data_IF_009906910543
#
_entry.id   IF_009906910543
#
_cell.length_a   1.000
_cell.length_b   1.000
_cell.length_c   1.000
_cell.angle_alpha   90.00
_cell.angle_beta   90.00
_cell.angle_gamma   90.00
#
_symmetry.space_group_name_H-M   'P 1'
#
loop_
_entity.id
_entity.type
_entity.pdbx_description
1 polymer ?
#
# COMPACT_ATOMS: atom_id res chain seq x y z
N UNK A 1 10.25 -37.93 -32.05
CA UNK A 1 12.07 -37.18 -32.29
C UNK A 1 11.96 -36.14 -31.11
N UNK A 2 12.45 -36.56 -29.99
CA UNK A 2 12.68 -35.18 -29.11
C UNK A 2 14.18 -34.24 -29.07
N UNK A 3 13.83 -33.24 -29.57
CA UNK A 3 14.28 -32.22 -30.20
C UNK A 3 15.49 -31.55 -28.89
N UNK A 4 16.22 -32.24 -28.73
CA UNK A 4 17.26 -31.42 -27.26
C UNK A 4 17.59 -30.19 -28.04
N UNK A 5 17.11 -29.25 -27.34
CA UNK A 5 17.44 -28.00 -28.12
C UNK A 5 19.19 -27.65 -26.83
N UNK A 6 20.03 -27.49 -27.94
CA UNK A 6 21.15 -27.31 -27.22
C UNK A 6 21.58 -25.83 -26.97
N UNK A 7 22.17 -26.03 -25.97
CA UNK A 7 21.92 -24.48 -25.42
C UNK A 7 23.86 -24.26 -25.56
N UNK A 8 24.34 -23.37 -26.40
CA UNK A 8 25.86 -23.51 -26.82
C UNK A 8 26.34 -22.37 -25.10
N UNK A 9 27.15 -22.85 -24.28
CA UNK A 9 27.87 -22.13 -23.24
C UNK A 9 29.27 -21.70 -23.70
N UNK A 10 28.98 -19.92 -23.41
CA UNK A 10 30.44 -19.53 -23.55
C UNK A 10 31.68 -19.51 -22.83
N UNK A 11 31.89 -20.51 -21.64
CA UNK A 11 32.69 -20.50 -21.11
C UNK A 11 32.28 -22.56 -20.51
N UNK A 12 33.34 -23.23 -20.70
CA UNK A 12 32.90 -24.79 -20.12
C UNK A 12 32.72 -25.25 -18.84
N UNK A 13 32.38 -23.81 -18.00
CA UNK A 13 32.04 -24.36 -16.41
C UNK A 13 30.73 -23.68 -15.71
N UNK A 14 29.49 -23.22 -16.76
CA UNK A 14 28.68 -22.62 -16.31
C UNK A 14 27.61 -23.91 -16.12
N UNK A 15 27.70 -23.85 -15.01
CA UNK A 15 25.76 -24.89 -14.74
C UNK A 15 24.77 -24.84 -15.53
N UNK A 16 24.11 -25.65 -16.54
CA UNK A 16 23.10 -25.21 -17.30
C UNK A 16 22.07 -25.28 -16.12
N UNK A 17 20.75 -24.40 -16.18
CA UNK A 17 19.56 -24.52 -15.23
C UNK A 17 18.62 -24.08 -16.68
N UNK A 18 17.72 -25.07 -17.20
CA UNK A 18 16.82 -24.96 -17.91
C UNK A 18 15.38 -24.60 -16.91
N UNK A 19 14.76 -23.67 -17.13
CA UNK A 19 13.09 -23.28 -16.63
C UNK A 19 12.37 -23.71 -17.86
N UNK A 20 11.65 -24.49 -17.19
CA UNK A 20 10.31 -25.11 -17.89
C UNK A 20 9.29 -25.40 -17.00
N UNK A 21 7.76 -24.67 -17.66
CA UNK A 21 6.60 -24.63 -17.08
C UNK A 21 5.45 -25.72 -17.74
N UNK A 22 4.47 -26.15 -17.22
CA UNK A 22 3.39 -27.15 -17.78
C UNK A 22 2.72 -27.18 -16.62
N UNK A 23 1.27 -27.97 -17.29
CA UNK A 23 0.18 -28.46 -16.48
C UNK A 23 0.88 -29.79 -15.96
N UNK A 24 -0.02 -30.25 -14.80
CA UNK A 24 0.44 -31.44 -13.81
C UNK A 24 0.26 -32.76 -15.03
N UNK A 25 1.12 -34.00 -14.83
CA UNK A 25 1.17 -34.99 -16.31
C UNK A 25 1.19 -34.32 -17.76
N UNK A 26 1.44 -32.98 -18.22
CA UNK A 26 2.07 -32.74 -19.26
C UNK A 26 3.31 -32.42 -19.56
N UNK A 27 4.14 -32.41 -20.70
CA UNK A 27 5.17 -32.26 -21.28
C UNK A 27 5.55 -31.15 -20.44
N UNK A 28 6.65 -30.82 -19.85
CA UNK A 28 7.64 -29.62 -19.79
C UNK A 28 8.14 -28.74 -20.97
N UNK A 29 7.52 -27.35 -20.95
CA UNK A 29 7.94 -26.40 -22.09
C UNK A 29 8.99 -25.62 -21.72
N UNK A 30 9.89 -25.50 -22.59
CA UNK A 30 11.32 -24.80 -22.16
C UNK A 30 10.97 -23.65 -22.45
N UNK A 31 11.50 -22.66 -21.35
CA UNK A 31 11.19 -21.52 -21.57
C UNK A 31 12.60 -20.63 -22.56
N UNK A 32 11.72 -19.90 -23.72
CA UNK A 32 12.73 -19.04 -24.66
C UNK A 32 12.26 -17.82 -25.03
N UNK A 33 12.63 -16.96 -26.13
CA UNK A 33 12.29 -16.04 -26.98
C UNK A 33 10.68 -16.16 -26.75
N UNK A 34 10.55 -17.02 -27.94
CA UNK A 34 9.20 -17.83 -28.64
C UNK A 34 8.26 -18.01 -27.78
N UNK A 35 8.70 -18.76 -26.57
CA UNK A 35 7.96 -19.10 -25.45
C UNK A 35 8.57 -18.75 -24.25
N UNK A 36 8.06 -17.39 -23.73
CA UNK A 36 8.02 -16.73 -22.60
C UNK A 36 7.61 -17.14 -20.90
N UNK A 37 8.21 -17.28 -20.33
CA UNK A 37 7.61 -18.11 -18.85
C UNK A 37 6.26 -16.98 -18.52
N UNK A 38 5.17 -17.59 -18.72
CA UNK A 38 3.90 -16.75 -17.95
C UNK A 38 3.68 -16.35 -16.63
N UNK A 39 4.20 -15.00 -16.60
CA UNK A 39 3.62 -14.69 -14.84
C UNK A 39 2.68 -13.83 -15.16
N UNK A 40 1.32 -14.36 -14.53
CA UNK A 40 0.61 -13.53 -13.43
C UNK A 40 0.48 -13.17 -12.24
N UNK A 41 0.88 -11.42 -12.26
CA UNK A 41 0.30 -10.58 -11.15
C UNK A 41 -0.81 -10.49 -10.39
N UNK A 42 -0.78 -11.29 -9.89
CA UNK A 42 -2.18 -11.20 -8.58
C UNK A 42 -2.01 -10.27 -7.46
N UNK A 43 -2.86 -9.25 -7.90
CA UNK A 43 -3.00 -8.28 -6.60
C UNK A 43 -3.93 -8.81 -5.41
N UNK A 44 -2.76 -8.82 -4.45
CA UNK A 44 -3.43 -8.90 -3.00
C UNK A 44 -4.22 -7.99 -2.53
N UNK A 45 -5.35 -8.53 -1.74
CA UNK A 45 -5.93 -7.68 -1.00
C UNK A 45 -4.84 -7.04 0.14
N UNK A 46 -5.27 -5.48 0.37
CA UNK A 46 -4.94 -4.89 1.55
C UNK A 46 -4.90 -5.47 2.72
N UNK A 47 -4.35 -6.31 3.77
CA UNK A 47 -4.25 -7.12 4.87
C UNK A 47 -3.85 -6.14 6.37
N UNK A 48 -4.08 -4.59 6.26
CA UNK A 48 -3.98 -3.82 6.47
C UNK A 48 -5.17 -3.46 7.51
N UNK A 49 -5.71 -3.08 8.82
CA UNK A 49 -6.84 -3.15 9.47
C UNK A 49 -7.34 -2.06 9.55
N UNK A 50 -8.34 -1.41 8.66
CA UNK A 50 -8.75 -0.34 8.53
C UNK A 50 -9.00 0.70 9.93
N UNK A 51 -8.17 2.08 10.59
CA UNK A 51 -8.68 2.39 11.51
C UNK A 51 -10.19 3.22 11.16
N UNK A 52 -11.12 3.09 11.67
CA UNK A 52 -12.47 3.42 11.57
C UNK A 52 -13.36 3.61 12.87
N UNK A 53 -13.75 4.99 13.03
CA UNK A 53 -14.75 5.56 13.74
C UNK A 53 -15.33 6.70 14.05
N UNK A 54 -15.70 7.32 15.11
CA UNK A 54 -16.25 8.84 15.30
C UNK A 54 -15.55 9.64 16.53
N UNK A 55 -15.46 11.34 15.76
CA UNK A 55 -15.53 12.22 17.26
C UNK A 55 -16.69 12.74 17.14
N UNK A 56 -16.97 13.02 18.50
CA UNK A 56 -17.69 14.40 18.92
C UNK A 56 -17.10 15.50 19.51
N UNK A 57 -16.22 15.43 19.37
CA UNK A 57 -14.78 16.58 20.15
C UNK A 57 -13.40 16.52 19.21
N UNK A 58 -12.52 17.49 19.61
CA UNK A 58 -11.21 17.52 19.22
C UNK A 58 -10.59 16.06 19.74
N UNK A 59 -10.48 15.31 18.86
CA UNK A 59 -9.22 13.95 19.81
C UNK A 59 -8.08 13.66 18.66
N UNK A 60 -7.39 12.72 18.67
CA UNK A 60 -6.67 11.87 18.23
C UNK A 60 -6.88 10.70 17.77
N UNK A 61 -6.89 9.87 16.55
CA UNK A 61 -7.52 8.34 16.42
C UNK A 61 -6.47 7.90 15.91
N UNK A 62 -6.05 6.27 16.17
CA UNK A 62 -5.01 6.03 15.59
C UNK A 62 -4.40 4.62 16.37
N UNK A 63 -3.33 4.12 15.90
CA UNK A 63 -2.66 4.30 14.65
C UNK A 63 -2.90 3.45 13.70
N UNK A 64 -3.12 3.47 12.33
CA UNK A 64 -3.14 3.13 11.31
C UNK A 64 -1.79 2.42 11.29
N UNK A 65 -1.77 1.27 10.71
CA UNK A 65 -0.87 0.86 10.07
C UNK A 65 -0.89 0.25 8.50
N UNK A 66 -0.20 1.31 7.45
CA UNK A 66 -0.06 0.51 6.46
C UNK A 66 0.56 -0.33 5.76
N UNK A 67 0.11 -1.36 4.65
CA UNK A 67 0.95 -1.86 3.95
C UNK A 67 1.38 -0.71 3.28
N UNK A 68 2.96 -1.45 2.14
CA UNK A 68 4.20 -0.52 1.54
C UNK A 68 3.51 -0.63 0.35
N UNK A 69 3.33 0.67 -0.37
CA UNK A 69 3.42 0.93 -2.25
C UNK A 69 1.76 0.36 -2.22
N UNK A 70 1.09 1.22 -1.34
CA UNK A 70 -0.51 0.83 -1.54
C UNK A 70 -0.97 2.79 -1.28
N UNK A 71 -1.63 3.20 -2.12
CA UNK A 71 -2.46 4.24 -1.61
C UNK A 71 -3.40 4.13 0.03
N UNK A 72 -3.15 4.95 0.75
CA UNK A 72 -3.93 5.47 2.04
C UNK A 72 -5.35 6.49 1.61
N UNK A 73 -6.33 5.52 2.15
CA UNK A 73 -7.49 6.44 1.55
C UNK A 73 -8.14 7.09 2.79
N UNK A 74 -8.64 8.13 2.78
CA UNK A 74 -9.00 8.87 4.18
C UNK A 74 -10.69 9.17 3.71
N UNK A 75 -11.58 8.46 4.43
CA UNK A 75 -12.47 9.44 4.16
C UNK A 75 -13.25 9.72 5.67
N UNK A 76 -13.72 10.68 5.28
CA UNK A 76 -14.60 11.90 6.35
C UNK A 76 -16.06 11.83 6.03
N UNK A 77 -17.06 11.64 6.86
CA UNK A 77 -18.13 11.98 6.90
C UNK A 77 -18.54 12.64 7.89
N UNK A 78 -20.25 12.94 7.93
CA UNK A 78 -20.82 13.19 9.16
C UNK A 78 -21.11 15.42 9.02
N UNK A 79 -21.96 15.50 10.12
CA UNK A 79 -22.27 16.91 10.20
C UNK A 79 -21.10 17.42 10.96
N UNK A 80 -19.81 18.06 10.88
CA UNK A 80 -19.23 18.44 11.51
C UNK A 80 -18.49 19.57 11.24
N UNK A 81 -17.40 20.47 12.31
CA UNK A 81 -17.28 21.97 11.45
C UNK A 81 -15.70 21.80 12.16
N UNK A 82 -14.76 22.32 11.69
CA UNK A 82 -13.34 22.21 11.98
C UNK A 82 -12.44 21.74 10.79
N UNK A 83 -10.99 20.93 12.16
CA UNK A 83 -10.07 20.72 10.78
C UNK A 83 -9.35 19.33 11.19
N UNK A 84 -8.98 18.69 10.11
CA UNK A 84 -8.56 17.10 9.88
C UNK A 84 -7.01 17.47 9.70
N UNK A 85 -5.92 16.72 10.72
CA UNK A 85 -5.03 16.55 9.94
C UNK A 85 -4.89 15.39 9.92
N UNK A 86 -4.01 14.73 8.34
CA UNK A 86 -3.37 13.30 8.35
C UNK A 86 -2.25 13.68 9.22
N UNK A 87 -1.77 13.04 10.19
CA UNK A 87 -0.25 12.74 10.65
C UNK A 87 0.39 11.20 10.87
N UNK A 88 1.71 11.45 10.22
CA UNK A 88 2.05 10.71 9.80
C UNK A 88 3.55 10.18 10.74
N UNK A 89 4.19 9.15 11.45
CA UNK A 89 5.18 9.04 12.53
C UNK A 89 6.01 7.81 12.36
N UNK A 90 6.94 7.61 12.22
CA UNK A 90 8.42 6.95 12.17
C UNK A 90 8.67 5.90 13.06
N UNK A 91 8.23 6.30 14.56
CA UNK A 91 9.14 6.07 15.74
C UNK A 91 8.03 5.59 16.92
N UNK A 92 7.16 4.96 16.55
CA UNK A 92 5.95 4.47 17.24
C UNK A 92 4.90 4.90 17.66
N UNK A 93 4.70 6.52 16.66
CA UNK A 93 3.51 7.34 17.72
C UNK A 93 3.80 7.82 18.66
N UNK A 94 5.58 8.09 18.89
CA UNK A 94 6.09 9.30 19.96
C UNK A 94 6.10 10.45 19.25
N UNK A 95 6.46 10.60 18.53
CA UNK A 95 6.04 11.93 17.51
C UNK A 95 5.29 12.04 16.25
N UNK A 96 4.47 12.42 15.88
CA UNK A 96 3.68 12.80 14.55
C UNK A 96 3.64 14.01 13.89
N UNK A 97 4.05 14.15 12.52
CA UNK A 97 3.97 14.97 11.99
C UNK A 97 3.00 15.16 10.71
N UNK A 98 2.59 16.68 10.63
CA UNK A 98 1.51 16.50 9.45
C UNK A 98 2.39 16.42 7.99
N UNK A 99 1.43 15.75 7.19
CA UNK A 99 2.06 15.41 5.71
C UNK A 99 2.33 17.19 5.07
N UNK A 100 2.88 16.85 4.61
CA UNK A 100 3.57 18.35 3.40
C UNK A 100 3.72 18.22 2.45
N UNK A 101 3.34 19.03 1.47
CA UNK A 101 4.13 19.06 0.44
C UNK A 101 4.86 20.42 -0.25
N UNK A 102 6.12 20.61 -0.51
CA UNK A 102 6.22 21.91 -0.53
C UNK A 102 6.76 22.74 0.34
N UNK A 103 6.31 22.17 1.90
CA UNK A 103 6.26 22.67 3.44
C UNK A 103 5.22 23.04 3.40
N UNK A 104 3.87 23.57 2.72
CA UNK A 104 2.72 23.15 2.57
C UNK A 104 2.33 21.93 3.50
N UNK A 105 0.99 22.45 4.25
CA UNK A 105 0.24 20.91 4.60
C UNK A 105 -0.43 20.45 3.80
N UNK A 106 -0.18 18.99 3.79
CA UNK A 106 -0.89 18.44 3.10
C UNK A 106 -2.04 17.42 3.76
N UNK A 107 -2.88 16.64 2.89
CA UNK A 107 -4.22 16.07 3.84
C UNK A 107 -4.38 16.69 4.79
N UNK A 108 -4.55 17.99 5.13
CA UNK A 108 -5.97 18.58 5.70
C UNK A 108 -7.41 19.17 5.10
N UNK A 109 -8.13 19.16 6.38
CA UNK A 109 -9.36 18.42 5.40
C UNK A 109 -10.38 19.10 6.53
N UNK A 110 -11.37 20.27 5.57
CA UNK A 110 -11.85 21.57 6.51
C UNK A 110 -13.48 20.46 5.78
N UNK A 111 -13.64 19.51 5.54
CA UNK A 111 -15.50 19.14 5.08
C UNK A 111 -15.24 17.91 4.48
N UNK A 112 -16.18 16.92 4.43
CA UNK A 112 -16.12 15.71 4.13
C UNK A 112 -15.31 15.34 2.90
N UNK A 113 -14.55 13.93 2.84
CA UNK A 113 -13.80 13.81 1.91
C UNK A 113 -13.71 12.22 1.71
N UNK A 114 -13.67 11.58 0.84
CA UNK A 114 -13.19 10.36 0.46
C UNK A 114 -12.04 10.34 -0.90
N UNK A 115 -10.80 10.11 -0.29
CA UNK A 115 -9.65 10.14 -1.59
C UNK A 115 -7.71 9.64 -0.78
N UNK A 116 -7.25 9.47 -1.87
CA UNK A 116 -6.21 8.66 -1.26
C UNK A 116 -4.99 9.83 -1.29
N UNK A 117 -4.83 10.70 0.10
CA UNK A 117 -4.12 11.02 1.15
C UNK A 117 -2.58 10.95 0.99
N UNK A 118 -2.13 9.64 0.96
CA UNK A 118 -0.68 9.23 1.10
C UNK A 118 -0.57 7.77 0.28
N UNK A 119 0.60 7.73 0.40
CA UNK A 119 1.61 6.35 0.06
C UNK A 119 2.11 5.86 1.01
N UNK A 120 3.06 4.91 1.28
CA UNK A 120 4.10 4.74 2.44
C UNK A 120 4.52 3.44 1.73
N UNK A 121 6.41 3.75 1.63
CA UNK A 121 7.67 3.01 1.32
C UNK A 121 8.29 2.63 2.43
N UNK A 122 8.22 3.60 3.53
CA UNK A 122 8.85 3.20 5.51
C UNK A 122 8.17 2.12 5.95
N UNK A 123 9.16 0.89 6.15
CA UNK A 123 8.39 -0.11 7.53
C UNK A 123 8.34 0.55 8.57
N UNK A 124 7.27 -0.18 9.00
CA UNK A 124 6.96 0.91 10.57
C UNK A 124 6.27 2.03 11.00
N UNK A 125 6.26 2.99 9.64
CA UNK A 125 5.64 3.92 9.82
C UNK A 125 4.10 3.39 9.82
N UNK A 126 3.18 4.92 10.84
CA UNK A 126 2.08 4.65 11.22
C UNK A 126 1.62 5.97 10.95
N UNK A 127 0.09 5.96 10.74
CA UNK A 127 -1.16 6.68 10.81
C UNK A 127 -1.80 7.21 11.93
N UNK A 128 -2.33 8.57 12.22
CA UNK A 128 -3.10 9.38 12.62
C UNK A 128 -3.90 10.19 12.24
N UNK A 129 -5.35 10.18 12.57
CA UNK A 129 -5.58 11.58 12.24
C UNK A 129 -6.23 12.26 13.84
N UNK A 130 -5.54 13.54 13.40
CA UNK A 130 -5.88 14.94 14.27
C UNK A 130 -7.06 15.31 13.96
N UNK A 131 -8.21 15.05 14.76
CA UNK A 131 -9.44 16.05 15.08
C UNK A 131 -9.45 17.39 15.79
N UNK A 132 -9.64 18.68 14.94
CA UNK A 132 -9.56 20.35 15.92
C UNK A 132 -10.96 20.40 15.27
N UNK A 133 -12.30 19.79 16.21
CA UNK A 133 -14.00 19.99 15.50
C UNK A 133 -14.03 21.78 16.81
N UNK A 134 -14.85 22.42 16.04
CA UNK A 134 -15.53 23.32 16.49
C UNK A 134 -17.43 22.75 16.92
N UNK A 135 -17.88 21.84 16.68
CA UNK A 135 -18.91 21.28 16.36
C UNK A 135 -19.21 19.98 15.77
N UNK A 136 -20.48 19.46 16.02
CA UNK A 136 -20.76 18.49 15.24
C UNK A 136 -20.28 16.81 15.81
N UNK A 137 -20.47 15.92 14.73
CA UNK A 137 -19.62 14.33 14.68
C UNK A 137 -19.14 14.58 13.54
N UNK A 138 -18.08 13.97 13.53
CA UNK A 138 -16.87 13.69 12.52
C UNK A 138 -16.91 11.64 12.31
N UNK A 139 -17.64 11.05 11.26
CA UNK A 139 -17.10 9.86 11.18
C UNK A 139 -16.03 9.67 9.85
N UNK A 140 -14.83 8.70 10.48
CA UNK A 140 -13.90 8.78 9.57
C UNK A 140 -13.37 7.26 9.29
N UNK A 141 -12.76 7.13 8.65
CA UNK A 141 -12.31 5.62 8.36
C UNK A 141 -10.81 6.18 7.39
N UNK A 142 -9.39 5.54 7.55
CA UNK A 142 -8.46 5.93 7.03
C UNK A 142 -8.06 4.18 6.64
N UNK A 143 -7.94 3.65 5.28
CA UNK A 143 -7.34 1.86 4.80
C UNK A 143 -7.21 2.21 3.54
N UNK A 144 -6.51 1.02 3.25
CA UNK A 144 -5.77 0.86 2.00
C UNK A 144 -6.59 -0.13 1.26
#
# INVERSE_FOLDING_TARGET
MTIVAEVEIPAGFVPQYAMAFGAVDAPAVAVHDGNPLPVRLLKKPAGSVPLAGSLGASGLAGPFLPELDRPIWVTLSGDWSGTVDLLRSVDGGVTKFPLTAGGARWARFTANANEAAAEESEVGASYYLFATLTGGTLTYRVAQ
#
